data_IF_276337263980
#
_entry.id   IF_276337263980
#
_cell.length_a   1.000
_cell.length_b   1.000
_cell.length_c   1.000
_cell.angle_alpha   90.00
_cell.angle_beta   90.00
_cell.angle_gamma   90.00
#
_symmetry.space_group_name_H-M   'P 1'
#
loop_
_entity.id
_entity.type
_entity.pdbx_description
1 polymer ?
#
# COMPACT_ATOMS: atom_id res chain seq x y z
N UNK A 1 -10.81 -20.96 -9.69
CA UNK A 1 -10.10 -19.32 -8.96
C UNK A 1 -10.24 -18.68 -7.64
N UNK A 2 -9.86 -18.41 -6.34
CA UNK A 2 -10.42 -18.22 -5.52
C UNK A 2 -9.36 -16.93 -5.13
N UNK A 3 -10.10 -16.09 -4.68
CA UNK A 3 -9.89 -14.62 -4.64
C UNK A 3 -9.67 -14.63 -2.75
N UNK A 4 -8.71 -14.23 -1.84
CA UNK A 4 -8.64 -13.81 -1.07
C UNK A 4 -8.20 -12.70 -0.20
N UNK A 5 -8.80 -12.22 0.78
CA UNK A 5 -8.32 -10.47 0.94
C UNK A 5 -6.85 -11.15 2.31
N UNK A 6 -6.02 -10.88 1.90
CA UNK A 6 -5.08 -11.78 2.79
C UNK A 6 -4.25 -10.70 4.20
N UNK A 7 -4.52 -9.27 4.21
CA UNK A 7 -4.71 -8.37 5.14
C UNK A 7 -5.45 -7.09 4.64
N UNK A 8 -5.90 -6.60 5.61
CA UNK A 8 -6.81 -5.41 5.61
C UNK A 8 -6.79 -4.78 7.35
N UNK A 9 -6.94 -3.59 7.06
CA UNK A 9 -6.85 -2.65 8.23
C UNK A 9 -7.39 -1.30 7.86
N UNK A 10 -7.40 -0.55 8.74
CA UNK A 10 -7.44 1.28 8.91
C UNK A 10 -6.76 1.36 9.64
N UNK A 11 -6.32 2.74 10.07
CA UNK A 11 -5.19 3.33 10.27
C UNK A 11 -4.80 5.30 10.14
N UNK A 12 -4.54 5.83 10.91
CA UNK A 12 -4.48 6.63 10.52
C UNK A 12 -2.78 7.04 10.32
N UNK A 13 -2.41 7.82 9.07
CA UNK A 13 -1.42 7.68 8.05
C UNK A 13 -0.94 9.14 8.62
N UNK A 14 0.56 9.00 9.09
CA UNK A 14 1.60 9.96 9.34
C UNK A 14 2.52 10.64 8.29
N UNK A 15 3.43 11.13 8.80
CA UNK A 15 4.55 11.58 7.93
C UNK A 15 5.46 10.68 8.14
N UNK A 16 5.00 9.29 8.86
CA UNK A 16 6.11 8.03 9.01
C UNK A 16 5.65 7.00 8.05
N UNK A 17 6.34 6.42 7.51
CA UNK A 17 6.11 5.31 6.47
C UNK A 17 5.47 4.32 7.28
N UNK A 18 4.44 4.00 6.97
CA UNK A 18 3.42 3.12 7.52
C UNK A 18 3.01 1.62 6.26
N UNK A 19 3.63 0.56 7.18
CA UNK A 19 3.83 -0.64 6.37
C UNK A 19 2.08 -1.33 6.59
N UNK A 20 1.83 -1.72 5.40
CA UNK A 20 0.23 -2.11 5.15
C UNK A 20 -0.06 -3.73 5.66
N UNK A 21 0.64 -4.50 5.01
CA UNK A 21 0.47 -6.19 5.41
C UNK A 21 0.51 -6.08 6.80
N UNK A 22 1.83 -5.25 7.16
CA UNK A 22 2.40 -5.89 8.55
C UNK A 22 1.28 -4.48 9.91
N UNK A 23 0.94 -3.83 9.10
CA UNK A 23 -0.34 -2.78 9.79
C UNK A 23 0.79 -2.26 11.06
N UNK A 24 1.81 -1.58 10.75
CA UNK A 24 3.16 -1.07 11.67
C UNK A 24 3.43 0.04 11.17
N UNK A 25 4.59 0.94 11.68
CA UNK A 25 5.33 1.22 11.05
C UNK A 25 6.62 1.00 11.00
N UNK A 26 7.11 -0.50 11.04
CA UNK A 26 7.75 -1.52 10.83
C UNK A 26 8.05 -1.46 9.01
N UNK A 27 8.70 -1.36 8.73
CA UNK A 27 9.11 -1.85 6.89
C UNK A 27 9.22 -3.41 6.75
N UNK A 28 8.04 -4.32 6.23
CA UNK A 28 8.31 -5.84 6.28
C UNK A 28 8.94 -6.02 5.35
N UNK A 29 8.94 -7.64 5.22
CA UNK A 29 9.09 -8.07 4.09
C UNK A 29 8.35 -9.60 4.00
N UNK A 30 7.09 -9.72 2.68
CA UNK A 30 6.36 -10.52 2.65
C UNK A 30 7.05 -11.32 2.19
N UNK A 31 6.89 -12.96 2.70
CA UNK A 31 7.44 -13.83 2.06
C UNK A 31 6.89 -14.64 1.26
N UNK A 32 5.48 -14.41 1.30
CA UNK A 32 4.28 -15.60 0.60
C UNK A 32 3.97 -15.19 -0.91
N UNK A 33 4.32 -15.83 -1.68
CA UNK A 33 4.18 -15.88 -3.03
C UNK A 33 2.66 -15.72 -3.96
N UNK A 34 2.87 -15.09 -4.98
CA UNK A 34 1.34 -15.09 -5.78
C UNK A 34 0.65 -13.74 -6.04
N UNK A 35 -0.44 -13.65 -6.83
CA UNK A 35 -0.70 -12.14 -7.58
C UNK A 35 -1.50 -11.24 -6.28
N UNK A 36 -1.01 -9.82 -6.46
CA UNK A 36 -1.73 -9.27 -5.38
C UNK A 36 -2.04 -8.35 -6.16
N UNK A 37 -3.16 -7.46 -5.56
CA UNK A 37 -3.50 -5.95 -6.04
C UNK A 37 -3.83 -5.31 -4.12
N UNK A 38 -3.59 -3.83 -4.14
CA UNK A 38 -4.20 -3.20 -3.00
C UNK A 38 -4.97 -2.36 -3.76
N UNK A 39 -6.01 -2.17 -2.50
CA UNK A 39 -7.16 -1.06 -2.45
C UNK A 39 -7.43 -0.56 -1.78
N UNK A 40 -7.04 0.88 -1.89
CA UNK A 40 -7.40 1.89 -0.78
C UNK A 40 -8.57 3.00 -1.16
N UNK A 41 -8.73 3.22 0.38
CA UNK A 41 -9.92 4.34 -0.06
C UNK A 41 -9.39 5.17 0.51
N UNK A 42 -8.89 6.47 -0.45
CA UNK A 42 -8.73 7.83 -0.39
C UNK A 42 -10.03 8.96 -0.10
N UNK A 43 -11.14 8.54 0.36
CA UNK A 43 -12.31 9.57 0.48
C UNK A 43 -12.27 10.23 1.24
N UNK A 44 -11.43 10.36 2.43
CA UNK A 44 -10.83 10.76 3.34
C UNK A 44 -9.70 12.15 2.98
N UNK A 45 -9.54 11.79 2.14
CA UNK A 45 -8.36 12.79 1.73
C UNK A 45 -9.07 14.28 1.29
N UNK A 46 -8.46 15.44 1.77
CA UNK A 46 -8.95 16.79 1.00
C UNK A 46 -8.42 17.31 0.70
N UNK A 47 -8.64 18.89 0.05
CA UNK A 47 -7.50 19.26 -0.89
C UNK A 47 -5.98 19.82 -0.17
N UNK A 48 -5.81 19.87 1.08
CA UNK A 48 -4.60 20.01 1.94
C UNK A 48 -3.97 18.86 1.57
N UNK A 49 -3.70 17.43 2.02
CA UNK A 49 -3.40 16.35 1.93
C UNK A 49 -2.89 15.91 0.33
N UNK A 50 -1.30 15.29 1.14
CA UNK A 50 -0.70 14.60 -0.04
C UNK A 50 -0.08 13.49 0.34
N UNK A 51 -0.44 12.46 -0.34
CA UNK A 51 0.14 10.78 0.56
C UNK A 51 1.24 10.34 -0.86
N UNK A 52 1.78 9.57 -0.30
CA UNK A 52 2.78 8.43 -0.95
C UNK A 52 2.43 7.36 -0.93
N UNK A 53 2.23 6.09 -1.95
CA UNK A 53 2.30 4.67 -1.94
C UNK A 53 3.59 4.40 -2.55
N UNK A 54 4.25 3.71 -1.66
CA UNK A 54 5.27 2.86 -2.51
C UNK A 54 5.25 1.30 -2.47
N UNK A 55 5.72 0.45 -3.63
CA UNK A 55 5.29 -0.68 -3.67
C UNK A 55 6.60 -1.41 -3.68
N UNK A 56 7.45 -2.30 -3.03
CA UNK A 56 8.67 -3.07 -2.63
C UNK A 56 8.61 -4.18 -3.10
N UNK A 57 9.54 -5.02 -3.65
CA UNK A 57 9.86 -6.30 -3.89
C UNK A 57 11.31 -6.49 -4.00
N UNK A 58 11.82 -8.04 -4.06
CA UNK A 58 13.25 -8.46 -3.78
C UNK A 58 12.93 -8.71 -5.42
N UNK A 59 14.18 -8.37 -5.95
CA UNK A 59 14.69 -8.85 -7.68
C UNK A 59 14.75 -10.61 -7.69
N UNK A 60 15.59 -10.86 -6.77
CA UNK A 60 16.14 -12.03 -6.45
C UNK A 60 15.85 -12.29 -4.90
N UNK A 61 15.90 -13.57 -4.30
CA UNK A 61 16.09 -13.89 -2.97
C UNK A 61 17.06 -13.52 -2.16
N UNK A 62 18.35 -13.26 -2.80
CA UNK A 62 19.25 -12.77 -2.33
C UNK A 62 19.90 -11.24 -2.47
N UNK A 63 18.60 -10.77 -3.06
CA UNK A 63 18.74 -9.12 -3.01
C UNK A 63 18.21 -8.72 -1.90
N UNK A 64 18.07 -7.24 -1.95
CA UNK A 64 17.70 -6.42 -0.61
C UNK A 64 16.42 -5.76 -1.41
N UNK A 65 15.42 -5.79 -0.84
CA UNK A 65 14.20 -5.64 -0.80
C UNK A 65 14.49 -3.82 -1.46
N UNK A 66 13.85 -3.40 -2.59
CA UNK A 66 13.50 -2.08 -3.13
C UNK A 66 12.40 -1.59 -3.34
N UNK A 67 12.53 -0.19 -4.03
CA UNK A 67 11.28 0.07 -4.62
C UNK A 67 10.76 -0.31 -5.92
N UNK A 68 9.38 -0.81 -6.11
CA UNK A 68 9.48 -1.10 -6.82
C UNK A 68 8.45 -0.10 -7.98
N UNK A 69 7.77 0.97 -7.59
CA UNK A 69 6.62 1.70 -8.04
C UNK A 69 6.28 2.86 -6.89
N UNK A 70 6.41 4.28 -7.17
CA UNK A 70 5.98 4.80 -6.29
C UNK A 70 4.58 5.61 -6.58
N UNK A 71 3.60 5.96 -6.13
CA UNK A 71 2.55 6.81 -6.29
C UNK A 71 1.87 7.85 -5.61
N UNK A 72 2.06 9.18 -6.30
CA UNK A 72 1.42 10.15 -5.25
C UNK A 72 0.22 10.61 -5.38
N UNK A 73 -0.77 10.85 -4.39
CA UNK A 73 -2.06 10.80 -4.40
C UNK A 73 -2.22 12.71 -3.82
N UNK A 74 -2.60 13.32 -4.59
CA UNK A 74 -2.58 15.14 -4.16
C UNK A 74 -3.83 15.62 -4.31
N UNK A 75 -4.18 15.95 -3.11
CA UNK A 75 -5.23 16.81 -3.01
C UNK A 75 -6.79 15.53 -2.82
N UNK A 76 -7.92 16.44 -2.70
CA UNK A 76 -9.08 15.31 -2.56
C UNK A 76 -9.30 14.35 -4.26
N UNK A 77 -9.88 13.12 -3.48
CA UNK A 77 -9.83 12.22 -4.22
C UNK A 77 -11.26 11.82 -4.83
N UNK A 78 -11.89 13.12 -5.02
CA UNK A 78 -13.85 12.76 -4.97
C UNK A 78 -14.33 11.85 -6.11
N UNK A 79 -13.66 12.21 -7.22
CA UNK A 79 -13.74 11.32 -8.57
C UNK A 79 -13.56 10.02 -8.71
N UNK A 80 -12.61 9.71 -8.20
CA UNK A 80 -12.14 8.02 -8.00
C UNK A 80 -11.26 7.78 -6.55
N UNK A 81 -11.82 7.50 -5.11
CA UNK A 81 -11.68 7.95 -4.03
C UNK A 81 -10.97 6.57 -3.73
N UNK A 82 -11.45 5.14 -4.97
CA UNK A 82 -10.81 4.13 -4.43
C UNK A 82 -9.54 3.74 -5.63
N UNK A 83 -8.49 3.55 -4.89
CA UNK A 83 -7.84 3.36 -5.79
C UNK A 83 -7.28 1.76 -5.61
N UNK A 84 -6.83 1.29 -6.96
CA UNK A 84 -6.38 -0.21 -7.13
C UNK A 84 -5.28 0.03 -7.34
N UNK A 85 -4.17 -0.60 -7.46
CA UNK A 85 -3.21 -1.14 -8.20
C UNK A 85 -3.78 -2.17 -9.49
N UNK A 86 -2.91 -2.48 -10.03
CA UNK A 86 -2.52 -3.55 -11.48
C UNK A 86 -1.91 -5.05 -10.56
N UNK A 87 -2.69 -5.98 -11.19
CA UNK A 87 -2.33 -7.01 -10.58
C UNK A 87 -0.59 -7.32 -10.49
N UNK A 88 -0.40 -7.78 -9.20
CA UNK A 88 1.49 -7.82 -9.31
C UNK A 88 1.67 -9.20 -9.02
N UNK A 89 3.09 -9.37 -9.41
CA UNK A 89 3.30 -10.51 -9.23
C UNK A 89 4.62 -10.29 -8.46
N UNK A 90 3.97 -10.95 -6.98
CA UNK A 90 5.24 -11.31 -6.06
C UNK A 90 5.57 -12.70 -5.19
N UNK A 91 6.98 -12.58 -5.21
CA UNK A 91 7.85 -13.90 -4.83
C UNK A 91 8.78 -14.23 -3.82
N UNK A 92 9.41 -12.89 -3.76
CA UNK A 92 10.73 -13.22 -2.59
C UNK A 92 10.53 -12.55 -1.53
N UNK A 93 10.02 -11.04 -1.90
CA UNK A 93 9.85 -9.92 -0.14
C UNK A 93 9.64 -8.79 -0.72
N UNK A 94 8.14 -8.69 -0.31
CA UNK A 94 7.09 -7.21 -1.17
C UNK A 94 6.65 -6.52 0.48
N UNK A 95 6.32 -5.55 0.00
CA UNK A 95 5.50 -5.05 0.80
C UNK A 95 4.82 -3.71 0.22
N UNK A 96 3.89 -2.98 1.10
CA UNK A 96 3.24 -1.83 0.22
C UNK A 96 3.30 -0.71 1.76
N UNK A 97 3.28 0.73 0.99
CA UNK A 97 3.78 1.09 2.35
C UNK A 97 3.15 2.17 1.52
N UNK A 98 2.46 3.45 2.50
CA UNK A 98 1.45 4.35 2.45
C UNK A 98 2.13 5.71 3.53
N UNK A 99 2.56 6.90 3.23
CA UNK A 99 3.08 7.67 4.26
C UNK A 99 2.27 9.35 3.74
N UNK A 100 1.89 10.15 4.74
CA UNK A 100 1.58 11.75 4.33
C UNK A 100 2.65 12.54 3.84
N UNK A 101 2.75 13.01 3.05
CA UNK A 101 3.72 14.20 2.60
C UNK A 101 3.25 15.58 3.10
N UNK A 102 2.07 15.89 3.22
CA UNK A 102 1.26 17.29 3.72
C UNK A 102 0.13 16.84 4.04
N UNK A 103 -0.08 17.90 4.90
CA UNK A 103 -1.73 18.25 5.28
C UNK A 103 -1.82 17.43 6.80
N UNK A 104 -2.87 17.13 6.73
CA UNK A 104 -3.34 17.05 8.09
C UNK A 104 -3.25 15.24 8.55
N UNK A 105 -2.97 14.38 9.34
CA UNK A 105 -3.37 12.59 9.21
C UNK A 105 -4.42 12.23 9.18
N UNK A 106 -5.30 11.47 8.08
CA UNK A 106 -5.97 10.69 7.94
C UNK A 106 -6.30 8.99 8.06
N UNK A 107 -7.05 8.88 8.84
CA UNK A 107 -7.71 7.58 8.22
C UNK A 107 -8.02 7.10 6.94
N UNK A 108 -7.21 6.03 6.25
CA UNK A 108 -7.04 5.17 5.69
C UNK A 108 -7.65 3.77 5.63
N UNK A 109 -8.49 3.38 5.15
CA UNK A 109 -9.08 1.74 4.98
C UNK A 109 -8.03 1.19 3.72
N UNK A 110 -7.66 -0.33 3.51
CA UNK A 110 -6.56 -0.48 2.95
C UNK A 110 -7.25 -2.08 2.74
N UNK A 111 -6.87 -2.81 1.97
CA UNK A 111 -7.01 -4.23 1.20
C UNK A 111 -6.34 -4.88 0.06
N UNK A 112 -5.65 -5.87 1.05
CA UNK A 112 -4.83 -5.88 -0.07
C UNK A 112 -5.41 -7.64 -0.68
N UNK A 113 -5.63 -8.21 -1.90
CA UNK A 113 -5.73 -8.97 -1.80
C UNK A 113 -5.37 -10.17 -3.11
N UNK A 114 -5.23 -11.48 -3.07
CA UNK A 114 -4.70 -12.31 -3.28
C UNK A 114 -5.45 -13.21 -4.51
N UNK A 115 -5.02 -13.79 -5.44
CA UNK A 115 -5.42 -15.19 -6.12
C UNK A 115 -4.44 -16.31 -5.74
N UNK A 116 -5.52 -17.09 -5.82
CA UNK A 116 -4.64 -18.21 -5.18
C UNK A 116 -4.21 -19.33 -6.78
#
# INVERSE_FOLDING_TARGET
MAISEAYHNTASISTVEYDLPSNSTTLSSQTTDGIYQLFLDLSNLTSTEEYRLRIYEKVRSSTSQGIVQEVIFSGAQTAEPIYVTPSLLFLHGWTFTLRKNQGTDRSIAWSIRSVA
#
